data_IF_377351683071
#
_entry.id   IF_377351683071
#
_cell.length_a   1.000
_cell.length_b   1.000
_cell.length_c   1.000
_cell.angle_alpha   90.00
_cell.angle_beta   90.00
_cell.angle_gamma   90.00
#
_symmetry.space_group_name_H-M   'P 1'
#
loop_
_entity.id
_entity.type
_entity.pdbx_description
1 polymer ?
#
# COMPACT_ATOMS: atom_id res chain seq x y z
N UNK A 1 81.98 -42.96 18.59
CA UNK A 1 81.95 -44.20 18.62
C UNK A 1 80.99 -44.66 20.26
N UNK A 2 80.37 -45.69 20.20
CA UNK A 2 80.19 -47.15 18.87
C UNK A 2 78.62 -47.39 19.94
N UNK A 3 77.79 -47.94 19.07
CA UNK A 3 77.59 -49.87 18.60
C UNK A 3 76.24 -49.34 20.00
N UNK A 4 75.03 -50.29 20.09
CA UNK A 4 74.48 -51.42 19.11
C UNK A 4 73.20 -51.74 19.85
N UNK A 5 72.04 -51.29 19.31
CA UNK A 5 70.78 -52.47 19.21
C UNK A 5 70.34 -53.59 20.21
N UNK A 6 69.75 -53.41 20.58
CA UNK A 6 69.19 -54.18 21.51
C UNK A 6 67.65 -53.88 22.14
N UNK A 7 66.53 -54.04 22.06
CA UNK A 7 66.07 -55.84 22.15
C UNK A 7 64.14 -56.04 21.66
N UNK A 8 64.13 -56.73 21.03
CA UNK A 8 62.78 -57.17 20.74
C UNK A 8 61.42 -56.89 21.76
N UNK A 9 60.54 -56.53 21.10
CA UNK A 9 59.29 -57.36 21.20
C UNK A 9 57.69 -57.25 21.08
N UNK A 10 56.92 -58.02 20.43
CA UNK A 10 55.77 -57.67 19.97
C UNK A 10 54.99 -57.79 21.28
N UNK A 11 53.83 -56.76 21.39
CA UNK A 11 52.74 -56.89 22.60
C UNK A 11 51.39 -56.34 21.87
N UNK A 12 50.93 -57.08 21.67
CA UNK A 12 49.68 -56.95 20.97
C UNK A 12 48.66 -56.55 22.02
N UNK A 13 47.60 -54.69 21.90
CA UNK A 13 47.13 -54.48 23.16
C UNK A 13 45.86 -54.39 21.99
N UNK A 14 44.63 -54.68 21.91
CA UNK A 14 43.44 -54.63 21.59
C UNK A 14 42.68 -53.55 22.57
N UNK A 15 43.24 -52.27 21.48
CA UNK A 15 42.04 -50.86 22.07
C UNK A 15 40.69 -50.96 21.77
N UNK A 16 39.88 -51.50 22.49
CA UNK A 16 38.30 -51.18 22.04
C UNK A 16 37.62 -49.54 21.62
N UNK A 17 37.59 -49.24 20.94
CA UNK A 17 37.43 -48.01 20.18
C UNK A 17 35.47 -48.29 21.20
N UNK A 18 35.20 -47.78 21.71
CA UNK A 18 34.14 -46.89 22.07
C UNK A 18 33.64 -45.65 21.59
N UNK A 19 32.93 -46.34 20.16
CA UNK A 19 31.92 -44.97 19.21
C UNK A 19 30.97 -43.81 19.99
N UNK A 20 31.83 -43.19 20.70
CA UNK A 20 30.75 -41.77 20.97
C UNK A 20 29.82 -41.56 20.11
N UNK A 21 28.50 -41.87 19.27
CA UNK A 21 28.22 -40.85 18.88
C UNK A 21 27.39 -39.63 19.32
N UNK A 22 27.87 -38.30 18.41
CA UNK A 22 27.78 -37.19 18.78
C UNK A 22 26.62 -37.16 17.87
N UNK A 23 25.36 -37.03 18.14
CA UNK A 23 23.78 -36.39 17.73
C UNK A 23 24.12 -35.06 17.95
N UNK A 24 24.62 -34.07 16.91
CA UNK A 24 24.32 -32.59 16.89
C UNK A 24 23.25 -32.05 16.37
N UNK A 25 22.63 -31.47 17.64
CA UNK A 25 21.43 -31.24 17.13
C UNK A 25 20.85 -29.67 16.96
N UNK A 26 20.76 -29.82 15.55
CA UNK A 26 20.86 -28.60 14.82
C UNK A 26 19.60 -27.72 15.32
N UNK A 27 19.77 -26.95 15.94
CA UNK A 27 18.93 -25.86 16.37
C UNK A 27 18.54 -24.97 15.45
N UNK A 28 17.21 -25.18 14.34
CA UNK A 28 16.80 -24.77 13.04
C UNK A 28 16.41 -23.09 14.02
N UNK A 29 16.47 -22.12 14.04
CA UNK A 29 15.92 -20.73 14.47
C UNK A 29 14.92 -20.46 13.15
N UNK A 30 13.11 -20.40 13.45
CA UNK A 30 12.16 -20.22 12.23
C UNK A 30 12.53 -18.70 11.90
N UNK A 31 12.73 -18.18 10.78
CA UNK A 31 13.16 -16.69 10.13
C UNK A 31 11.34 -16.79 9.77
N UNK A 32 10.97 -15.12 10.96
CA UNK A 32 10.18 -14.95 10.41
C UNK A 32 9.85 -14.37 9.05
N UNK A 33 8.56 -15.24 8.74
CA UNK A 33 8.01 -14.88 7.64
C UNK A 33 7.06 -13.85 7.73
N UNK A 34 7.54 -12.69 7.06
CA UNK A 34 6.71 -11.64 7.09
C UNK A 34 5.52 -11.81 6.49
N UNK A 35 4.45 -11.20 6.74
CA UNK A 35 3.14 -11.17 6.46
C UNK A 35 2.79 -10.43 5.52
N UNK A 36 2.64 -10.69 4.60
CA UNK A 36 2.31 -10.43 2.87
C UNK A 36 1.68 -8.87 3.43
N UNK A 37 1.82 -7.92 3.12
CA UNK A 37 1.37 -6.58 3.20
C UNK A 37 -0.25 -6.58 2.64
N UNK A 38 -1.28 -6.84 2.95
CA UNK A 38 -3.22 -7.03 2.22
C UNK A 38 -2.66 -5.85 1.25
N UNK A 39 -3.12 -5.82 -0.06
CA UNK A 39 -3.57 -5.15 -1.04
C UNK A 39 -4.88 -3.85 -0.11
N UNK A 40 -4.12 -2.64 -0.23
CA UNK A 40 -5.58 -1.38 -0.09
C UNK A 40 -6.83 -2.16 -1.17
N UNK A 41 -7.55 -2.30 -0.15
CA UNK A 41 -8.94 -1.90 -1.56
C UNK A 41 -9.84 -1.03 -0.69
N UNK A 42 -10.19 -0.35 -2.43
CA UNK A 42 -11.68 1.05 -2.34
C UNK A 42 -12.38 0.35 -2.38
N UNK A 43 -13.31 0.71 -2.29
CA UNK A 43 -15.13 0.71 -2.68
C UNK A 43 -15.48 2.42 -3.27
N UNK A 44 -15.46 2.35 -4.47
CA UNK A 44 -15.66 3.39 -5.26
C UNK A 44 -16.97 3.17 -6.40
N UNK A 45 -17.69 4.50 -5.97
CA UNK A 45 -18.83 4.85 -6.24
C UNK A 45 -19.02 5.65 -7.57
N UNK A 46 -19.20 5.55 -8.52
CA UNK A 46 -19.74 5.91 -9.99
C UNK A 46 -20.73 5.82 -10.81
N UNK A 47 -20.64 7.07 -11.71
CA UNK A 47 -21.71 6.45 -12.84
C UNK A 47 -21.02 5.42 -13.73
N UNK A 48 -22.25 4.66 -14.59
CA UNK A 48 -21.22 4.03 -15.41
C UNK A 48 -20.94 4.28 -16.51
N UNK A 49 -20.92 5.45 -16.93
CA UNK A 49 -20.78 6.11 -18.27
C UNK A 49 -19.48 6.88 -18.05
N UNK A 50 -19.41 6.98 -16.51
CA UNK A 50 -17.82 8.27 -16.26
C UNK A 50 -16.51 7.42 -16.87
N UNK A 51 -16.51 8.09 -18.05
CA UNK A 51 -15.05 7.14 -18.27
C UNK A 51 -13.83 7.96 -17.72
N UNK A 52 -13.29 9.05 -17.23
CA UNK A 52 -12.15 9.55 -16.41
C UNK A 52 -11.90 8.46 -15.43
N UNK A 53 -13.60 8.81 -14.78
CA UNK A 53 -13.45 7.82 -13.27
C UNK A 53 -12.90 6.41 -13.59
N UNK A 54 -13.04 5.07 -14.89
CA UNK A 54 -12.23 4.27 -15.12
C UNK A 54 -11.06 4.23 -15.52
N UNK A 55 -10.52 5.46 -15.61
CA UNK A 55 -8.95 6.00 -15.65
C UNK A 55 -8.89 6.05 -14.82
N UNK A 56 -9.30 6.33 -13.82
CA UNK A 56 -8.40 6.63 -12.31
C UNK A 56 -8.29 5.52 -11.90
N UNK A 57 -9.82 4.74 -11.87
CA UNK A 57 -9.70 3.25 -11.52
C UNK A 57 -8.24 2.03 -11.58
N UNK A 58 -8.17 2.56 -13.00
CA UNK A 58 -7.01 1.71 -13.87
C UNK A 58 -5.38 2.57 -13.07
N UNK A 59 -5.54 3.88 -12.92
CA UNK A 59 -4.62 4.51 -12.19
C UNK A 59 -3.80 3.80 -10.51
N UNK A 60 -5.67 3.61 -10.12
CA UNK A 60 -5.60 2.94 -9.08
C UNK A 60 -4.58 1.65 -8.52
N UNK A 61 -5.36 0.49 -9.81
CA UNK A 61 -4.76 -0.74 -9.93
C UNK A 61 -3.17 -0.23 -10.22
N UNK A 62 -3.02 0.09 -11.40
CA UNK A 62 -1.28 0.21 -11.50
C UNK A 62 -0.42 0.13 -10.15
N UNK A 63 -0.82 1.27 -9.01
CA UNK A 63 -0.22 1.49 -8.19
C UNK A 63 -0.22 0.47 -7.06
N UNK A 64 -0.95 -0.76 -7.18
CA UNK A 64 -1.32 -2.01 -6.90
C UNK A 64 -2.72 -1.50 -5.48
N UNK A 65 -3.33 -0.52 -5.76
CA UNK A 65 -4.41 -0.50 -5.11
C UNK A 65 -5.76 -1.44 -5.51
N UNK A 66 -6.58 -2.01 -4.92
CA UNK A 66 -7.59 -2.55 -5.87
C UNK A 66 -9.17 -2.22 -5.06
N UNK A 67 -9.70 -2.37 -6.48
CA UNK A 67 -11.26 -1.16 -6.40
C UNK A 67 -12.31 -1.96 -6.11
N UNK A 68 -13.48 -2.26 -5.64
CA UNK A 68 -14.75 -2.92 -6.02
C UNK A 68 -15.31 -1.54 -6.20
N UNK A 69 -16.23 -1.68 -7.79
CA UNK A 69 -17.07 -0.94 -8.27
C UNK A 69 -17.87 -1.21 -7.95
N UNK A 70 -19.35 0.16 -8.02
CA UNK A 70 -20.13 0.20 -7.71
C UNK A 70 -21.45 1.47 -8.55
N UNK A 71 -22.50 0.95 -8.88
CA UNK A 71 -23.17 1.92 -9.94
C UNK A 71 -24.28 1.95 -8.84
N UNK A 72 -24.29 2.99 -7.89
CA UNK A 72 -25.48 3.47 -7.37
C UNK A 72 -26.27 4.54 -8.47
N UNK A 73 -28.02 4.44 -8.05
CA UNK A 73 -29.10 4.89 -8.94
C UNK A 73 -29.00 6.41 -8.46
N UNK A 74 -28.31 6.95 -7.00
CA UNK A 74 -28.04 8.19 -6.52
C UNK A 74 -26.90 8.31 -6.10
N UNK A 75 -25.99 9.07 -6.71
CA UNK A 75 -24.37 9.09 -6.69
C UNK A 75 -24.12 10.31 -5.49
N UNK A 76 -25.36 10.73 -5.19
CA UNK A 76 -25.07 12.28 -4.28
C UNK A 76 -25.72 11.90 -2.95
N UNK A 77 -26.92 10.87 -2.89
CA UNK A 77 -26.72 10.04 -1.80
C UNK A 77 -25.81 9.27 -0.69
N UNK A 78 -24.75 9.18 -1.68
CA UNK A 78 -23.51 8.53 -1.23
C UNK A 78 -22.30 9.38 -0.48
N UNK A 79 -22.52 10.75 -1.89
CA UNK A 79 -21.64 11.56 -0.83
C UNK A 79 -22.10 12.28 0.15
N UNK A 80 -23.48 12.56 0.32
CA UNK A 80 -24.53 13.25 1.36
C UNK A 80 -24.53 11.90 3.13
N UNK A 81 -24.39 10.80 2.51
CA UNK A 81 -23.77 9.83 3.70
C UNK A 81 -22.87 10.10 4.45
N UNK A 82 -21.57 10.05 3.48
CA UNK A 82 -20.30 10.13 3.87
C UNK A 82 -20.12 12.03 4.38
N UNK A 83 -21.04 12.56 4.35
CA UNK A 83 -20.84 14.23 4.70
C UNK A 83 -20.04 15.38 3.92
N UNK A 84 -20.11 14.93 2.54
CA UNK A 84 -18.67 15.70 1.27
C UNK A 84 -19.78 16.47 0.90
N UNK A 85 -19.25 17.82 1.72
CA UNK A 85 -19.76 18.69 1.49
C UNK A 85 -20.24 19.27 -0.17
N UNK A 86 -20.61 19.93 -1.05
CA UNK A 86 -21.22 20.44 -2.14
C UNK A 86 -19.96 20.48 -2.94
N UNK A 87 -19.45 21.80 -2.31
CA UNK A 87 -17.64 22.45 -2.92
C UNK A 87 -16.43 21.48 -2.52
N UNK A 88 -17.00 20.28 -2.22
CA UNK A 88 -15.46 19.15 -2.43
C UNK A 88 -16.20 17.92 -3.36
N UNK A 89 -17.27 18.20 -3.95
CA UNK A 89 -17.60 17.14 -5.07
C UNK A 89 -16.78 16.95 -5.69
N UNK A 90 -16.86 15.66 -6.53
CA UNK A 90 -16.08 15.31 -7.71
C UNK A 90 -16.86 14.64 -8.62
N UNK A 91 -16.78 13.72 -9.83
CA UNK A 91 -17.42 12.83 -10.54
C UNK A 91 -17.38 11.14 -9.80
N UNK A 92 -16.63 11.32 -9.09
CA UNK A 92 -16.78 9.28 -7.90
C UNK A 92 -16.13 9.51 -6.49
N UNK A 93 -16.51 8.47 -5.75
CA UNK A 93 -16.22 8.62 -4.29
C UNK A 93 -15.60 7.47 -3.85
N UNK A 94 -14.40 7.04 -3.58
CA UNK A 94 -13.22 5.82 -3.10
C UNK A 94 -13.67 5.91 -1.47
N UNK A 95 -14.13 4.56 -0.88
CA UNK A 95 -14.19 4.64 0.47
C UNK A 95 -13.23 3.00 0.88
N UNK A 96 -12.22 3.43 1.78
CA UNK A 96 -11.60 2.52 2.47
C UNK A 96 -12.40 1.23 3.07
N UNK A 97 -12.05 0.04 3.76
CA UNK A 97 -12.70 -0.70 4.53
C UNK A 97 -12.64 0.01 6.21
N UNK A 98 -11.78 1.24 6.28
CA UNK A 98 -11.57 2.09 7.93
C UNK A 98 -12.47 3.13 7.78
N UNK A 99 -13.50 3.37 6.48
CA UNK A 99 -14.32 4.29 6.26
C UNK A 99 -13.87 5.64 5.70
N UNK A 100 -12.83 5.95 5.39
CA UNK A 100 -12.12 6.98 4.88
C UNK A 100 -12.27 6.76 3.33
N UNK A 101 -12.45 8.47 2.98
CA UNK A 101 -13.26 9.08 1.48
C UNK A 101 -12.25 9.32 0.90
N UNK A 102 -12.41 9.32 -0.07
CA UNK A 102 -11.36 9.75 -1.42
C UNK A 102 -12.19 10.16 -2.57
N UNK A 103 -12.70 11.77 -2.47
CA UNK A 103 -13.44 12.15 -3.28
C UNK A 103 -12.92 12.55 -4.78
N UNK A 104 -13.28 12.24 -5.63
CA UNK A 104 -12.38 13.22 -6.70
C UNK A 104 -11.04 12.13 -7.40
N UNK A 105 -10.54 12.50 -8.72
CA UNK A 105 -9.13 12.18 -8.86
C UNK A 105 -8.13 12.94 -8.14
N UNK A 106 -8.18 11.82 -6.95
CA UNK A 106 -6.60 12.33 -5.84
C UNK A 106 -5.41 11.03 -6.61
N UNK A 107 -4.21 11.16 -6.84
CA UNK A 107 -3.50 10.41 -7.27
C UNK A 107 -2.88 9.40 -6.16
N UNK A 108 -3.13 8.10 -6.57
CA UNK A 108 -2.73 6.30 -5.48
C UNK A 108 -2.02 7.27 -4.78
N UNK A 109 -0.38 7.20 -5.29
CA UNK A 109 0.34 7.51 -3.68
C UNK A 109 0.03 8.24 -2.68
N UNK A 110 -0.88 9.67 -2.79
CA UNK A 110 -1.47 10.47 -2.07
C UNK A 110 -2.29 9.86 -1.19
N UNK A 111 -2.77 9.09 -1.68
CA UNK A 111 -4.29 7.98 -0.82
C UNK A 111 -3.44 6.96 -0.30
N UNK A 112 -2.38 6.55 -0.79
CA UNK A 112 -1.40 5.32 0.37
C UNK A 112 -0.82 6.11 1.85
N UNK A 113 -0.19 7.27 1.21
CA UNK A 113 -0.19 8.09 2.93
C UNK A 113 -1.12 8.79 3.56
N UNK A 114 -1.97 9.39 2.88
CA UNK A 114 -3.04 9.54 3.80
C UNK A 114 -3.04 8.28 4.54
N UNK A 115 -3.54 6.93 4.37
CA UNK A 115 -3.58 5.81 4.59
C UNK A 115 -3.20 5.40 5.79
N UNK A 116 -1.90 5.38 5.55
CA UNK A 116 -0.02 5.55 6.55
C UNK A 116 -0.35 6.27 7.40
N UNK A 117 -0.90 7.54 7.39
CA UNK A 117 -0.78 8.65 8.39
C UNK A 117 -1.99 8.78 9.08
N UNK A 118 -3.06 8.73 8.66
CA UNK A 118 -4.22 8.53 9.10
C UNK A 118 -4.64 9.97 10.08
N UNK A 119 -4.91 11.08 9.37
CA UNK A 119 -4.39 12.16 10.33
C UNK A 119 -5.83 12.32 11.24
N UNK A 120 -5.60 12.99 12.37
CA UNK A 120 -6.63 12.49 13.55
C UNK A 120 -7.54 13.66 13.26
N UNK A 121 -9.01 13.32 12.93
CA UNK A 121 -9.97 14.32 12.84
C UNK A 121 -10.70 14.42 11.62
N UNK A 122 -9.71 13.46 10.68
CA UNK A 122 -10.27 13.46 9.12
C UNK A 122 -11.67 12.70 8.62
N UNK A 123 -12.22 12.74 7.75
CA UNK A 123 -12.76 11.81 7.33
C UNK A 123 -11.87 11.37 5.88
N UNK A 124 -11.34 12.03 5.54
CA UNK A 124 -10.85 11.42 3.90
C UNK A 124 -10.01 12.94 3.13
N UNK A 125 -9.89 12.43 2.04
CA UNK A 125 -9.42 13.70 0.95
C UNK A 125 -10.37 13.74 -0.33
N UNK A 126 -10.16 14.89 -0.76
CA UNK A 126 -11.21 15.54 -1.75
C UNK A 126 -9.84 16.25 -2.79
N UNK A 127 -9.95 16.20 -3.92
CA UNK A 127 -10.07 16.43 -5.06
C UNK A 127 -11.40 17.31 -6.13
N UNK A 128 -11.46 18.85 -5.43
CA UNK A 128 -13.04 19.05 -6.66
C UNK A 128 -13.08 19.39 -7.62
N UNK A 129 -14.39 19.40 -8.51
CA UNK A 129 -14.66 19.32 -9.74
C UNK A 129 -13.37 18.13 -10.72
N UNK A 130 -12.82 18.58 -11.72
CA UNK A 130 -12.38 17.44 -12.13
C UNK A 130 -10.86 18.38 -13.05
N UNK A 131 -9.89 18.37 -12.38
CA UNK A 131 -9.07 19.37 -12.91
C UNK A 131 -7.74 18.97 -14.08
N UNK A 132 -7.71 19.12 -15.23
CA UNK A 132 -7.17 18.52 -16.50
C UNK A 132 -5.27 18.30 -15.77
N UNK A 133 -5.14 17.22 -16.17
CA UNK A 133 -4.30 16.49 -15.41
C UNK A 133 -3.85 15.87 -14.38
N UNK A 134 -5.32 15.95 -13.54
CA UNK A 134 -5.22 14.72 -12.48
C UNK A 134 -5.26 13.03 -13.20
N UNK A 135 -5.37 12.68 -12.26
CA UNK A 135 -4.91 10.76 -12.60
C UNK A 135 -6.41 10.53 -13.07
N UNK A 136 -6.45 10.22 -14.75
CA UNK A 136 -7.80 9.65 -15.23
C UNK A 136 -8.45 10.87 -16.18
N UNK A 137 -7.95 12.04 -16.02
CA UNK A 137 -8.12 13.56 -16.58
C UNK A 137 -7.33 14.10 -17.29
N UNK A 138 -5.87 13.27 -17.98
CA UNK A 138 -4.73 13.44 -18.66
C UNK A 138 -5.08 13.58 -19.72
N UNK A 139 -4.56 14.94 -20.65
CA UNK A 139 -4.87 15.30 -21.93
C UNK A 139 -3.79 16.08 -22.66
N UNK A 140 -2.71 14.80 -22.53
CA UNK A 140 -0.81 15.23 -23.37
C UNK A 140 -0.99 16.06 -22.39
N UNK A 141 0.28 16.84 -22.59
CA UNK A 141 1.02 17.89 -21.40
C UNK A 141 0.30 19.00 -21.16
N UNK A 142 -1.28 18.65 -21.07
CA UNK A 142 -2.19 20.14 -20.48
C UNK A 142 -1.96 19.58 -18.97
N UNK A 143 -1.92 20.57 -18.08
CA UNK A 143 -1.85 20.66 -16.61
C UNK A 143 -2.45 21.95 -15.79
N UNK A 144 -3.32 21.54 -14.95
CA UNK A 144 -3.79 22.58 -14.34
C UNK A 144 -3.91 21.96 -12.61
N UNK A 145 -2.68 23.03 -12.24
CA UNK A 145 -2.38 23.00 -10.78
C UNK A 145 -3.56 23.48 -9.99
N UNK A 146 -3.71 22.01 -9.22
CA UNK A 146 -4.63 22.00 -8.31
C UNK A 146 -4.36 21.44 -6.66
N UNK A 147 -5.36 21.20 -5.79
CA UNK A 147 -4.65 21.14 -4.37
C UNK A 147 -5.88 20.02 -4.20
N UNK A 148 -4.66 18.70 -3.71
CA UNK A 148 -5.58 18.15 -2.43
C UNK A 148 -5.79 18.16 -1.50
N UNK A 149 -7.80 18.51 -0.79
CA UNK A 149 -7.73 18.26 0.45
C UNK A 149 -8.22 17.49 1.19
N UNK A 150 -7.67 17.90 2.72
CA UNK A 150 -7.90 17.23 3.86
C UNK A 150 -9.59 17.51 4.19
N UNK A 151 -10.29 16.75 4.06
CA UNK A 151 -11.63 16.96 4.73
C UNK A 151 -11.68 16.24 6.24
N UNK A 152 -12.20 17.57 6.86
CA UNK A 152 -12.13 17.17 8.65
C UNK A 152 -13.67 17.29 9.29
N UNK A 153 -13.87 16.35 9.79
CA UNK A 153 -15.02 15.96 10.41
C UNK A 153 -16.16 17.05 11.01
N UNK A 154 -15.51 17.96 11.11
CA UNK A 154 -15.95 19.30 11.13
C UNK A 154 -17.19 19.94 10.15
N UNK A 155 -16.82 19.29 9.10
CA UNK A 155 -16.97 19.77 7.67
C UNK A 155 -16.15 20.93 6.98
N UNK A 156 -15.00 21.44 7.85
CA UNK A 156 -14.17 22.08 7.29
C UNK A 156 -12.94 20.96 6.08
N UNK A 157 -12.05 22.23 6.15
CA UNK A 157 -11.48 21.46 5.27
C UNK A 157 -9.52 22.16 4.79
N UNK A 158 -8.72 21.53 4.71
CA UNK A 158 -7.22 22.45 4.43
C UNK A 158 -6.43 21.83 3.30
N UNK A 159 -5.69 22.80 3.06
CA UNK A 159 -4.87 21.90 1.71
C UNK A 159 -3.75 20.98 2.66
N UNK A 160 -3.93 19.19 2.09
CA UNK A 160 -3.05 18.40 2.12
C UNK A 160 -1.38 18.14 1.52
N UNK A 161 -1.76 18.50 -0.01
CA UNK A 161 -0.69 18.79 -0.93
C UNK A 161 -1.17 19.28 -1.78
N UNK A 162 -0.39 20.11 -2.43
CA UNK A 162 -0.74 21.23 -3.59
C UNK A 162 0.12 19.98 -4.94
N UNK A 163 -0.69 19.89 -6.04
CA UNK A 163 0.13 19.04 -7.59
C UNK A 163 0.25 20.34 -8.63
N UNK A 164 1.51 20.35 -8.67
CA UNK A 164 1.88 21.25 -9.72
C UNK A 164 2.64 20.85 -10.75
N UNK A 165 2.71 19.15 -11.39
CA UNK A 165 3.01 18.78 -12.27
C UNK A 165 2.62 17.36 -12.18
N UNK A 166 2.34 16.83 -14.12
CA UNK A 166 1.95 15.45 -14.17
C UNK A 166 3.30 14.69 -13.08
N UNK A 167 4.06 15.17 -13.21
CA UNK A 167 5.42 13.54 -12.24
C UNK A 167 4.88 13.91 -10.71
N UNK A 168 4.38 14.61 -9.94
CA UNK A 168 3.38 14.40 -8.56
C UNK A 168 2.47 13.11 -8.47
N UNK A 169 1.86 13.17 -9.92
CA UNK A 169 0.74 12.70 -10.12
C UNK A 169 0.93 10.63 -10.21
N UNK A 170 2.19 10.38 -10.82
CA UNK A 170 2.33 9.14 -11.47
C UNK A 170 3.96 8.79 -11.12
#
# INVERSE_FOLDING_TARGET
MVFQRFIDAIGSLAISFLLISHTAYASSTPSPVAAADKPIQLAVYKSPTCGCCEEWISHLQSHGLKSTIHHPDDLNAIKNRYRISPQYQSCHTAVSPDGYVFEGHIPAPVITRFLAEKPRGAIGLAVPGMPVGSPGMEMGERFTPYDVLLLKSDGSSEVYIRITSLTQTF
#
